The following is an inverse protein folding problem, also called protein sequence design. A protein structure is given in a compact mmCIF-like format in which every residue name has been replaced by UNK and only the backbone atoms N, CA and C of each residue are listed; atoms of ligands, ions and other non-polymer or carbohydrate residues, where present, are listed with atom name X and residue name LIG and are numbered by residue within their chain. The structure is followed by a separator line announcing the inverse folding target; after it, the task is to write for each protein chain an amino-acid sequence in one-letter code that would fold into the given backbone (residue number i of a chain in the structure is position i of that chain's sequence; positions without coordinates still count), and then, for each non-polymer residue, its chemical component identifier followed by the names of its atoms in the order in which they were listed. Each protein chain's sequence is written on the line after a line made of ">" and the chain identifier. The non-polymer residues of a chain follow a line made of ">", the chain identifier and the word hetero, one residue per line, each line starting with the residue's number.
data_IF_799074771092
#
_entry.id   IF_799074771092
#
_cell.length_a   1.000
_cell.length_b   1.000
_cell.length_c   1.000
_cell.angle_alpha   90.00
_cell.angle_beta   90.00
_cell.angle_gamma   90.00
#
_symmetry.space_group_name_H-M   'P 1'
#
loop_
_entity.id
_entity.type
_entity.pdbx_description
1 polymer ?
#
# COMPACT_ATOMS: atom_id res chain seq x y z
N UNK A 1 -10.81 -15.97 1.92
CA UNK A 1 -9.22 -15.77 1.66
C UNK A 1 -9.14 -16.04 0.28
N UNK A 2 -7.91 -15.04 0.34
CA UNK A 2 -7.31 -14.99 -1.54
C UNK A 2 -6.54 -15.46 -1.47
N UNK A 3 -5.84 -16.20 -2.13
CA UNK A 3 -4.72 -16.93 -2.40
C UNK A 3 -3.72 -16.75 -3.61
N UNK A 4 -5.00 -16.14 -4.83
CA UNK A 4 -4.13 -15.84 -6.16
C UNK A 4 -4.73 -14.62 -6.68
N UNK A 5 -3.60 -14.14 -7.53
CA UNK A 5 -3.81 -12.88 -7.84
C UNK A 5 -3.49 -12.61 -8.92
N UNK A 6 -3.78 -11.38 -10.04
CA UNK A 6 -3.40 -11.57 -11.26
C UNK A 6 -2.30 -10.33 -11.15
N UNK A 7 -1.49 -10.15 -11.75
CA UNK A 7 -0.87 -8.79 -11.74
C UNK A 7 -0.83 -8.30 -12.89
N UNK A 8 -0.87 -7.03 -13.06
CA UNK A 8 -0.76 -6.00 -14.33
C UNK A 8 0.58 -5.41 -14.64
N UNK A 9 0.55 -4.32 -15.40
CA UNK A 9 1.88 -3.42 -15.30
C UNK A 9 0.87 -2.45 -16.69
N UNK A 10 0.69 -1.11 -16.12
CA UNK A 10 0.17 -0.28 -16.92
C UNK A 10 -1.44 -0.89 -17.89
N UNK A 11 -2.05 -1.86 -17.10
CA UNK A 11 -3.36 -2.37 -17.10
C UNK A 11 -3.37 -3.69 -17.99
N UNK A 12 -2.33 -4.05 -17.84
CA UNK A 12 -1.51 -5.57 -19.25
C UNK A 12 -1.19 -6.42 -18.04
N UNK A 13 -2.22 -7.42 -18.57
CA UNK A 13 -1.59 -8.43 -17.53
C UNK A 13 -0.29 -8.65 -17.79
N UNK A 14 0.79 -9.47 -16.64
CA UNK A 14 2.34 -9.65 -16.57
C UNK A 14 2.02 -11.35 -15.96
N UNK A 15 1.10 -11.36 -15.13
CA UNK A 15 1.54 -12.91 -14.50
C UNK A 15 0.43 -12.77 -13.78
N UNK A 16 0.38 -13.96 -12.65
CA UNK A 16 -0.04 -14.47 -11.67
C UNK A 16 0.92 -14.47 -10.31
N UNK A 17 0.65 -14.28 -8.96
CA UNK A 17 1.07 -14.90 -7.82
C UNK A 17 -0.03 -15.72 -7.42
N UNK A 18 0.13 -16.73 -6.83
CA UNK A 18 -0.42 -17.78 -5.57
C UNK A 18 0.56 -17.87 -4.81
N UNK A 19 -0.37 -18.51 -3.67
CA UNK A 19 -0.29 -18.77 -2.05
C UNK A 19 -1.14 -20.10 -2.07
N UNK A 20 0.33 -21.36 -2.31
CA UNK A 20 -0.81 -23.00 -1.72
C UNK A 20 -1.27 -22.53 -0.38
N UNK A 21 -2.15 -23.70 -0.83
CA UNK A 21 -2.96 -23.90 0.80
C UNK A 21 -1.35 -24.40 2.07
N UNK A 22 -2.00 -23.91 3.27
CA UNK A 22 -0.87 -23.53 4.34
C UNK A 22 0.82 -23.22 3.77
N UNK A 23 0.84 -23.14 2.61
CA UNK A 23 2.51 -22.47 2.01
C UNK A 23 2.67 -20.94 2.82
N UNK A 24 3.53 -21.32 3.44
CA UNK A 24 3.88 -19.28 3.53
C UNK A 24 4.78 -18.72 2.86
N UNK A 25 4.91 -19.36 1.48
CA UNK A 25 6.00 -18.64 0.19
C UNK A 25 5.25 -18.92 -0.94
N UNK A 26 4.33 -17.45 -1.85
CA UNK A 26 3.98 -17.35 -2.88
C UNK A 26 4.65 -17.64 -3.93
N UNK A 27 4.08 -18.23 -5.20
CA UNK A 27 4.80 -18.16 -6.33
C UNK A 27 4.50 -17.49 -7.46
N UNK A 28 5.21 -16.91 -8.09
CA UNK A 28 4.89 -16.38 -9.09
C UNK A 28 5.24 -16.53 -10.08
N UNK A 29 4.69 -16.39 -11.68
CA UNK A 29 4.66 -17.08 -13.09
C UNK A 29 4.17 -15.72 -14.05
N UNK A 30 5.41 -15.47 -15.08
CA UNK A 30 5.08 -14.70 -16.07
C UNK A 30 3.83 -15.41 -17.09
N UNK A 31 3.04 -14.08 -17.95
CA UNK A 31 1.97 -14.36 -18.93
C UNK A 31 2.82 -14.58 -19.96
N UNK A 32 2.07 -15.66 -20.70
CA UNK A 32 3.21 -16.46 -21.53
C UNK A 32 3.05 -14.83 -22.82
N UNK A 33 2.27 -14.19 -23.02
CA UNK A 33 1.84 -12.67 -23.91
C UNK A 33 2.93 -11.61 -23.49
N UNK A 34 3.02 -11.99 -22.14
CA UNK A 34 3.72 -10.73 -21.69
C UNK A 34 5.54 -11.16 -21.41
N UNK A 35 5.80 -12.17 -21.42
CA UNK A 35 6.96 -12.84 -21.93
C UNK A 35 8.07 -12.06 -23.48
N UNK A 36 6.78 -12.08 -24.01
CA UNK A 36 6.97 -11.77 -25.59
C UNK A 36 7.29 -10.13 -26.04
N UNK A 37 6.97 -9.70 -24.64
CA UNK A 37 7.20 -8.41 -24.74
C UNK A 37 8.94 -7.39 -24.74
N UNK A 38 9.69 -8.25 -24.24
CA UNK A 38 10.91 -7.89 -23.85
C UNK A 38 10.78 -6.64 -22.91
N UNK A 39 10.11 -6.48 -22.24
CA UNK A 39 10.33 -5.85 -20.55
C UNK A 39 10.42 -6.37 -19.39
N UNK A 40 11.74 -6.73 -19.34
CA UNK A 40 12.40 -6.52 -18.14
C UNK A 40 12.01 -6.31 -16.56
N UNK A 41 11.12 -6.30 -16.08
CA UNK A 41 10.62 -6.04 -14.75
C UNK A 41 11.00 -6.29 -13.36
N UNK A 42 11.93 -7.25 -13.81
CA UNK A 42 12.98 -7.63 -12.57
C UNK A 42 14.25 -8.48 -13.28
N UNK A 43 15.09 -8.05 -14.13
CA UNK A 43 16.12 -8.40 -14.61
C UNK A 43 17.10 -9.73 -14.60
N UNK A 44 17.35 -8.68 -13.11
CA UNK A 44 18.35 -9.80 -12.28
C UNK A 44 17.81 -11.19 -11.43
N UNK A 45 16.79 -10.91 -10.83
CA UNK A 45 16.62 -12.12 -9.80
C UNK A 45 15.16 -12.75 -10.67
N UNK A 46 14.00 -12.03 -11.82
CA UNK A 46 13.35 -12.61 -12.34
C UNK A 46 13.69 -12.32 -14.01
N UNK A 47 14.30 -12.60 -14.28
CA UNK A 47 14.38 -12.33 -16.07
C UNK A 47 12.61 -13.22 -16.70
N UNK A 48 12.77 -12.66 -17.74
CA UNK A 48 11.53 -13.32 -18.71
C UNK A 48 11.73 -14.52 -19.21
N UNK A 49 11.08 -15.78 -18.48
CA UNK A 49 11.28 -17.02 -18.38
C UNK A 49 9.92 -17.35 -18.21
N UNK A 50 9.44 -18.92 -18.53
CA UNK A 50 8.56 -19.11 -18.11
C UNK A 50 8.48 -20.47 -17.24
N UNK A 51 9.82 -19.73 -16.09
CA UNK A 51 9.88 -20.49 -14.97
C UNK A 51 8.80 -20.02 -14.26
N UNK A 52 8.44 -20.72 -13.02
CA UNK A 52 7.80 -20.22 -11.95
C UNK A 52 8.62 -19.87 -10.65
N UNK A 53 8.44 -18.90 -10.42
CA UNK A 53 9.72 -17.56 -9.35
C UNK A 53 9.42 -18.12 -8.06
N UNK A 54 9.91 -18.82 -7.26
CA UNK A 54 9.48 -19.06 -5.19
C UNK A 54 10.90 -18.68 -4.79
N UNK A 55 10.94 -17.87 -4.00
CA UNK A 55 11.65 -17.31 -3.00
C UNK A 55 12.05 -18.00 -1.29
N UNK A 56 12.01 -19.09 -1.36
CA UNK A 56 12.00 -19.54 0.30
C UNK A 56 13.13 -19.32 1.35
N UNK A 57 14.11 -18.89 0.42
CA UNK A 57 15.23 -18.28 1.41
C UNK A 57 14.61 -16.90 1.94
N UNK A 58 13.95 -15.93 1.51
CA UNK A 58 13.95 -14.50 1.61
C UNK A 58 13.04 -14.69 3.22
N UNK A 59 13.39 -13.70 3.98
CA UNK A 59 13.28 -13.24 4.95
C UNK A 59 11.53 -13.09 5.04
N UNK A 60 10.93 -14.09 5.84
CA UNK A 60 9.09 -13.70 6.51
C UNK A 60 8.88 -12.75 6.74
N UNK A 61 9.44 -11.84 7.64
CA UNK A 61 9.44 -10.66 8.50
C UNK A 61 9.45 -9.55 7.11
N UNK A 62 10.11 -9.83 6.11
CA UNK A 62 10.01 -8.70 5.35
C UNK A 62 9.28 -8.72 3.69
N UNK A 63 9.45 -9.84 3.60
CA UNK A 63 9.26 -9.92 2.21
C UNK A 63 7.21 -10.69 2.14
N UNK A 64 7.29 -10.96 3.58
CA UNK A 64 5.81 -12.17 3.73
C UNK A 64 5.72 -13.03 2.48
N UNK A 65 6.64 -13.72 2.13
CA UNK A 65 6.61 -15.07 1.53
C UNK A 65 6.73 -14.76 0.15
N UNK A 66 6.84 -13.08 -0.28
CA UNK A 66 6.43 -12.99 -2.07
C UNK A 66 7.70 -12.97 -2.76
N UNK A 67 8.19 -13.06 -3.63
CA UNK A 67 9.05 -12.14 -4.56
C UNK A 67 9.53 -10.99 -4.32
N UNK A 68 10.66 -10.82 -4.00
CA UNK A 68 10.98 -9.07 -4.05
C UNK A 68 10.23 -7.59 -5.03
N UNK A 69 10.08 -8.60 -6.07
CA UNK A 69 9.64 -7.57 -7.09
C UNK A 69 8.08 -7.01 -6.85
N UNK A 70 7.11 -8.00 -5.65
CA UNK A 70 6.25 -8.21 -5.35
C UNK A 70 6.39 -7.73 -3.99
N UNK A 71 7.00 -7.68 -3.46
CA UNK A 71 6.80 -7.70 -2.40
C UNK A 71 7.20 -5.70 -1.86
N UNK A 72 7.96 -4.70 -2.65
CA UNK A 72 7.93 -4.00 -3.26
C UNK A 72 6.79 -3.10 -2.97
N UNK A 73 5.87 -3.53 -3.10
CA UNK A 73 4.17 -3.20 -3.93
C UNK A 73 3.81 -3.12 -2.41
N UNK A 74 4.03 -3.85 -1.19
CA UNK A 74 3.33 -3.90 0.58
C UNK A 74 3.51 -3.05 0.77
N UNK A 75 2.85 -2.38 1.92
CA UNK A 75 2.35 -1.60 2.41
C UNK A 75 3.60 -1.76 3.45
N UNK A 76 3.75 -0.48 3.98
CA UNK A 76 4.75 -0.29 5.23
C UNK A 76 4.24 -0.28 6.57
N UNK A 77 4.97 0.44 7.43
CA UNK A 77 4.17 0.36 9.10
C UNK A 77 3.52 0.64 8.83
N UNK A 78 3.09 2.28 8.40
CA UNK A 78 1.85 3.02 8.40
C UNK A 78 0.83 2.46 7.86
N UNK A 79 0.88 2.14 6.27
CA UNK A 79 0.06 1.29 5.67
C UNK A 79 -0.28 -0.02 6.38
N UNK A 80 0.25 -0.62 6.72
CA UNK A 80 -0.04 -1.64 7.66
C UNK A 80 -1.13 -1.79 9.16
N UNK A 81 -0.73 -0.65 9.40
CA UNK A 81 -1.50 -0.47 10.63
C UNK A 81 -3.04 0.42 10.55
N UNK A 82 -3.28 0.97 9.47
CA UNK A 82 -4.23 1.00 7.82
C UNK A 82 -5.22 -0.41 8.47
N UNK A 83 -4.34 -1.34 7.61
CA UNK A 83 -4.82 -2.93 6.77
C UNK A 83 -5.72 -2.87 8.51
N UNK A 84 -4.62 -3.05 9.12
CA UNK A 84 -5.02 -3.83 10.80
C UNK A 84 -6.43 -3.28 11.37
N UNK A 85 -6.65 -1.88 11.06
CA UNK A 85 -7.64 -1.01 11.86
C UNK A 85 -9.01 -1.27 10.97
N UNK A 86 -8.59 -1.24 9.24
CA UNK A 86 -9.80 -1.45 8.45
C UNK A 86 -10.16 -3.38 8.76
N UNK A 87 -9.55 -4.04 8.80
CA UNK A 87 -9.92 -5.19 9.36
C UNK A 87 -10.35 -5.35 10.60
N UNK A 88 -10.03 -5.07 11.75
CA UNK A 88 -11.30 -4.69 12.66
C UNK A 88 -12.53 -4.46 12.30
N UNK A 89 -12.15 -3.45 12.13
CA UNK A 89 -14.11 -3.01 10.77
C UNK A 89 -15.00 -3.61 10.84
N UNK A 90 -14.31 -5.08 10.11
CA UNK A 90 -15.23 -5.86 9.26
C UNK A 90 -15.09 -7.12 10.28
N UNK A 91 -14.66 -7.05 11.55
CA UNK A 91 -14.19 -8.10 12.62
C UNK A 91 -13.41 -9.40 12.05
N UNK A 92 -12.73 -9.00 11.36
CA UNK A 92 -11.15 -9.63 11.24
C UNK A 92 -9.33 -9.76 11.86
N UNK A 93 -9.12 -10.24 12.26
CA UNK A 93 -7.73 -10.21 12.73
C UNK A 93 -6.73 -9.74 11.84
N UNK A 94 -5.35 -9.30 12.13
CA UNK A 94 -4.95 -9.07 11.25
C UNK A 94 -3.71 -10.06 10.95
N UNK A 95 -4.09 -11.26 11.49
CA UNK A 95 -3.22 -12.31 11.41
C UNK A 95 -3.70 -13.46 9.92
N UNK A 96 -5.55 -12.95 10.20
CA UNK A 96 -6.10 -13.77 9.25
C UNK A 96 -5.97 -13.05 7.16
N UNK A 97 -4.43 -12.02 7.46
CA UNK A 97 -4.44 -11.73 6.26
C UNK A 97 -3.00 -11.90 5.39
N UNK A 98 -3.16 -12.79 4.35
CA UNK A 98 -2.12 -13.15 3.48
C UNK A 98 -1.62 -12.26 3.19
N UNK A 99 -0.47 -12.78 2.25
CA UNK A 99 0.34 -11.67 1.48
C UNK A 99 -0.14 -11.36 -0.24
N UNK A 100 -1.04 -12.53 -0.71
CA UNK A 100 -1.40 -12.34 -1.81
C UNK A 100 -2.62 -11.50 -1.36
N UNK A 101 -3.67 -11.55 -0.28
CA UNK A 101 -4.84 -10.70 0.08
C UNK A 101 -4.07 -9.37 0.28
N UNK A 102 -2.76 -8.71 1.00
CA UNK A 102 -2.58 -7.40 0.74
C UNK A 102 -1.69 -6.98 -0.26
N UNK A 103 -1.54 -8.05 -1.39
CA UNK A 103 -1.61 -7.16 -2.73
C UNK A 103 -2.85 -6.71 -3.61
N UNK A 104 -3.66 -7.82 -3.43
CA UNK A 104 -5.31 -7.56 -3.65
C UNK A 104 -5.96 -5.74 -2.81
N UNK A 105 -5.46 -5.84 -1.53
CA UNK A 105 -5.78 -4.57 -1.03
C UNK A 105 -5.00 -2.91 -1.54
N UNK A 106 -3.60 -3.45 -1.89
CA UNK A 106 -2.99 -2.61 -2.73
C UNK A 106 -3.63 -2.24 -3.96
N UNK A 107 -4.48 -3.29 -4.84
CA UNK A 107 -4.66 -3.11 -5.65
C UNK A 107 -3.92 -2.47 -6.78
N UNK A 108 -5.02 -1.21 -7.32
CA UNK A 108 -4.15 -0.01 -8.39
C UNK A 108 -3.37 1.00 -8.09
N UNK A 109 -3.41 1.06 -6.50
CA UNK A 109 -2.92 1.86 -5.61
C UNK A 109 -1.56 1.97 -4.95
N UNK A 110 -0.76 1.21 -5.38
CA UNK A 110 0.38 0.85 -5.11
C UNK A 110 1.30 2.02 -6.14
N UNK A 111 2.49 2.40 -5.40
CA UNK A 111 3.46 2.87 -5.98
C UNK A 111 4.21 2.40 -6.92
N UNK A 112 4.67 2.99 -8.04
CA UNK A 112 5.18 2.28 -9.58
C UNK A 112 4.12 1.88 -9.96
N UNK A 113 4.02 1.20 -10.96
CA UNK A 113 3.22 0.66 -12.28
C UNK A 113 2.54 -0.84 -11.97
N UNK A 114 2.58 -1.17 -10.70
CA UNK A 114 2.21 -2.87 -10.74
C UNK A 114 0.54 -2.56 -10.12
N UNK A 115 0.02 -3.62 -10.57
CA UNK A 115 -1.27 -3.70 -10.08
C UNK A 115 -2.02 -4.78 -10.07
N UNK A 116 -2.97 -5.27 -8.99
CA UNK A 116 -3.05 -6.46 -7.99
C UNK A 116 -4.84 -6.92 -8.06
N UNK A 117 -5.14 -7.78 -8.65
CA UNK A 117 -6.02 -8.12 -9.41
C UNK A 117 -6.71 -9.76 -8.21
N UNK A 118 -7.90 -9.93 -7.74
CA UNK A 118 -9.16 -8.88 -7.76
C UNK A 118 -8.47 -7.63 -6.57
N UNK A 119 -9.05 -6.65 -7.28
CA UNK A 119 -9.02 -5.41 -6.13
C UNK A 119 -10.26 -5.82 -5.07
N UNK A 120 -9.88 -5.47 -3.55
CA UNK A 120 -10.30 -5.62 -2.54
C UNK A 120 -10.66 -4.39 -1.30
N UNK A 121 -9.38 -3.40 -1.72
CA UNK A 121 -9.39 -2.43 -1.14
C UNK A 121 -10.52 -1.47 -0.96
N UNK A 122 -10.57 -0.18 -0.24
CA UNK A 122 -11.55 1.19 -0.77
C UNK A 122 -11.65 1.37 -2.08
N UNK A 123 -12.91 0.95 -2.80
CA UNK A 123 -13.18 1.39 -4.20
C UNK A 123 -12.38 2.77 -4.07
N UNK A 124 -12.29 3.02 -5.54
CA UNK A 124 -11.60 4.43 -6.35
C UNK A 124 -12.89 5.41 -6.09
N UNK A 125 -12.49 6.68 -5.31
CA UNK A 125 -13.33 7.37 -5.01
C UNK A 125 -12.87 8.82 -5.92
N UNK A 126 -14.10 9.66 -6.04
CA UNK A 126 -13.44 11.20 -7.01
C UNK A 126 -12.18 11.46 -6.12
N UNK A 127 -11.60 12.33 -6.32
CA UNK A 127 -10.40 12.51 -5.29
C UNK A 127 -11.44 14.21 -5.43
N UNK A 128 -11.11 14.02 -3.46
CA UNK A 128 -11.90 15.24 -2.80
C UNK A 128 -10.88 16.01 -2.15
N UNK A 129 -11.21 16.86 -2.06
CA UNK A 129 -10.04 18.03 -1.31
C UNK A 129 -10.11 17.56 0.38
N UNK A 130 -8.71 17.74 0.84
CA UNK A 130 -8.04 17.09 1.97
C UNK A 130 -7.55 18.63 2.50
N UNK A 131 -8.30 18.15 3.85
CA UNK A 131 -7.34 19.42 4.58
C UNK A 131 -5.61 18.91 5.28
N UNK A 132 -4.98 19.60 5.21
CA UNK A 132 -3.82 18.87 5.19
C UNK A 132 -3.68 18.60 7.23
N UNK A 133 -4.11 19.82 7.80
CA UNK A 133 -3.92 19.00 9.46
C UNK A 133 -4.51 18.37 9.86
N UNK A 134 -5.67 18.24 9.59
CA UNK A 134 -6.81 16.88 9.64
C UNK A 134 -5.64 15.40 9.19
N UNK A 135 -5.05 15.64 8.39
CA UNK A 135 -4.32 14.04 8.05
C UNK A 135 -2.89 13.83 8.90
N UNK A 136 -2.20 15.26 9.09
CA UNK A 136 -1.56 14.92 10.61
C UNK A 136 -2.52 14.67 11.86
N UNK A 137 -3.05 14.89 12.25
CA UNK A 137 -3.83 14.83 13.28
C UNK A 137 -4.23 12.95 13.32
N UNK A 138 -4.77 12.74 12.33
CA UNK A 138 -5.25 11.11 11.86
C UNK A 138 -4.49 10.42 11.93
N UNK A 139 -3.11 10.76 11.37
CA UNK A 139 -1.83 9.99 11.20
C UNK A 139 -1.70 9.75 12.21
N UNK A 140 -1.62 10.48 13.55
CA UNK A 140 -0.76 10.78 14.70
C UNK A 140 -1.70 9.85 15.90
N UNK A 141 -3.04 10.01 15.45
CA UNK A 141 -3.86 8.56 15.89
C UNK A 141 -3.43 7.57 16.13
N UNK A 142 -3.71 6.75 14.53
CA UNK A 142 -3.30 5.67 13.85
C UNK A 142 -2.04 5.55 14.50
N UNK A 143 -0.96 6.27 15.09
CA UNK A 143 0.38 6.02 15.29
C UNK A 143 0.27 5.30 16.99
N UNK A 144 -0.21 6.28 17.67
CA UNK A 144 -0.63 6.36 19.06
C UNK A 144 -1.53 4.91 19.63
N UNK A 145 -2.72 5.07 18.73
CA UNK A 145 -3.77 3.71 19.21
C UNK A 145 -2.97 2.10 18.83
N UNK A 146 -1.76 1.95 18.50
CA UNK A 146 -1.08 0.99 18.33
C UNK A 146 -1.02 0.14 20.21
N UNK A 147 -1.34 1.42 21.44
CA UNK A 147 -1.49 0.64 22.51
C UNK A 147 -3.03 0.16 23.28
N UNK A 148 -4.46 0.34 22.27
CA UNK A 148 -5.29 -0.06 22.67
C UNK A 148 -6.26 -0.33 21.50
N UNK A 149 -6.37 -0.82 20.27
CA UNK A 149 -7.30 -1.01 19.40
C UNK A 149 -8.62 -1.45 19.84
N UNK A 150 -9.09 -1.32 20.87
CA UNK A 150 -10.52 -1.58 21.36
C UNK A 150 -11.52 -0.74 21.52
N UNK A 151 -10.65 0.50 20.72
CA UNK A 151 -11.51 1.61 21.17
C UNK A 151 -11.93 1.56 19.46
N UNK A 152 -13.23 1.18 19.18
CA UNK A 152 -14.79 1.87 18.34
C UNK A 152 -14.55 3.39 17.75
N UNK A 153 -13.86 3.11 16.47
CA UNK A 153 -13.60 4.51 15.48
C UNK A 153 -15.30 5.36 15.64
N UNK A 154 -15.13 6.56 17.05
CA UNK A 154 -16.32 6.75 16.85
C UNK A 154 -17.23 7.65 16.14
N UNK A 155 -16.09 7.79 14.64
CA UNK A 155 -16.93 8.37 13.21
C UNK A 155 -15.87 7.41 12.00
N UNK A 156 -16.87 6.58 11.62
CA UNK A 156 -16.74 5.76 10.70
C UNK A 156 -15.65 6.26 9.10
N UNK A 157 -16.62 7.46 9.27
CA UNK A 157 -16.31 8.65 7.88
C UNK A 157 -15.17 9.33 7.97
N UNK A 158 -14.07 9.40 9.31
CA UNK A 158 -12.94 9.86 9.33
C UNK A 158 -11.75 8.34 9.19
N UNK A 159 -12.63 7.41 9.43
CA UNK A 159 -11.67 6.11 8.85
C UNK A 159 -11.37 5.94 7.35
N UNK A 160 -12.40 5.67 6.82
CA UNK A 160 -12.71 6.25 5.14
C UNK A 160 -12.04 6.98 4.76
N UNK A 161 -11.89 8.20 5.44
CA UNK A 161 -11.04 9.13 4.65
C UNK A 161 -9.38 9.43 4.46
N UNK A 162 -9.09 8.37 5.91
CA UNK A 162 -7.72 7.86 6.16
C UNK A 162 -7.18 6.61 4.99
N UNK A 163 -8.01 5.93 4.81
CA UNK A 163 -8.26 4.68 4.09
C UNK A 163 -8.04 5.33 2.67
N UNK A 164 -8.46 6.44 2.20
CA UNK A 164 -8.73 6.89 0.80
C UNK A 164 -7.51 7.55 0.86
N UNK A 165 -6.21 8.10 1.67
CA UNK A 165 -5.27 9.00 1.46
C UNK A 165 -4.29 8.11 1.82
N UNK A 166 -3.81 7.26 2.93
CA UNK A 166 -3.12 6.20 2.89
C UNK A 166 -1.97 5.23 3.15
N UNK A 167 -2.54 4.63 1.11
CA UNK A 167 -1.87 3.65 1.00
C UNK A 167 -1.01 3.32 0.44
N UNK A 168 -0.44 4.57 -0.64
CA UNK A 168 0.49 3.85 -1.72
C UNK A 168 1.84 3.84 -1.39
N UNK A 169 2.09 4.43 -0.09
CA UNK A 169 3.83 4.64 -0.39
C UNK A 169 4.40 4.33 0.83
N UNK A 170 5.81 3.32 0.72
CA UNK A 170 6.30 2.64 1.19
C UNK A 170 7.37 3.70 2.02
N UNK A 171 7.78 2.85 3.23
CA UNK A 171 8.89 3.44 4.35
C UNK A 171 8.41 3.81 5.80
N UNK A 172 9.69 4.12 6.51
CA UNK A 172 9.02 4.29 7.84
C UNK A 172 7.87 4.70 8.18
N UNK A 173 8.00 6.25 8.12
CA UNK A 173 7.01 7.70 8.23
C UNK A 173 5.96 7.47 7.80
N UNK A 174 4.86 8.28 8.72
CA UNK A 174 3.39 8.68 7.63
C UNK A 174 3.64 9.08 6.92
N UNK A 175 2.90 9.47 5.85
CA UNK A 175 3.45 9.94 4.37
C UNK A 175 1.76 9.51 3.96
N UNK A 176 1.37 10.24 2.72
CA UNK A 176 0.39 10.10 1.38
C UNK A 176 0.95 10.85 0.09
N UNK A 177 0.34 10.26 -0.81
CA UNK A 177 0.17 10.67 -1.84
C UNK A 177 -0.97 11.65 -2.10
N UNK A 178 -0.28 12.40 -2.53
CA UNK A 178 -1.66 14.13 -2.53
C UNK A 178 -1.88 14.62 -4.39
N UNK A 179 -2.92 14.96 -4.32
CA UNK A 179 -2.70 15.46 -5.80
C UNK A 179 -2.85 17.17 -5.20
N UNK A 180 -1.77 18.10 -5.63
CA UNK A 180 -1.77 19.77 -5.51
C UNK A 180 -2.00 20.45 -6.50
N UNK A 181 -2.77 21.67 -6.38
CA UNK A 181 -3.07 22.27 -7.75
C UNK A 181 -2.25 23.85 -7.12
N UNK A 182 -1.03 24.25 -7.28
CA UNK A 182 -0.07 24.96 -7.26
C UNK A 182 -1.11 26.47 -7.19
N UNK A 183 -1.65 26.76 -8.01
CA UNK A 183 -2.56 28.11 -8.54
C UNK A 183 -3.31 27.96 -7.21
N UNK A 184 -3.96 27.22 -7.31
CA UNK A 184 -5.32 27.33 -6.43
C UNK A 184 -5.02 27.15 -4.59
N UNK A 185 -3.82 26.59 -4.74
CA UNK A 185 -3.02 25.85 -3.27
C UNK A 185 -4.58 24.52 -2.73
N UNK A 186 -5.08 23.95 -3.95
CA UNK A 186 -5.92 22.84 -3.22
C UNK A 186 -5.22 21.73 -3.05
N UNK A 187 -5.32 20.74 -2.16
CA UNK A 187 -5.28 19.86 -2.00
C UNK A 187 -5.88 18.42 -2.19
N UNK A 188 -5.88 17.57 -2.66
CA UNK A 188 -6.64 16.68 -2.45
C UNK A 188 -6.45 15.34 -2.49
N UNK A 189 -7.02 14.05 -2.91
CA UNK A 189 -6.40 12.67 -2.87
C UNK A 189 -5.45 12.38 -3.81
N UNK A 190 -4.21 11.98 -3.75
CA UNK A 190 -3.72 11.42 -4.74
C UNK A 190 -3.85 9.86 -5.23
N UNK A 191 -5.08 9.19 -4.73
CA UNK A 191 -5.46 7.85 -4.99
C UNK A 191 -6.82 7.77 -6.30
N UNK A 192 -6.52 8.88 -7.16
CA UNK A 192 -7.82 9.20 -7.56
C UNK A 192 -7.55 10.20 -8.86
N UNK A 193 -7.66 10.41 -10.10
CA UNK A 193 -7.65 11.00 -10.74
C UNK A 193 -8.17 12.23 -10.73
N UNK A 194 -7.22 13.62 -10.51
CA UNK A 194 -7.18 14.73 -9.36
C UNK A 194 -7.77 15.56 -10.54
N UNK A 195 -8.10 15.67 -11.97
CA UNK A 195 -8.56 16.72 -12.94
C UNK A 195 -7.40 17.84 -12.97
N UNK A 196 -7.22 18.46 -14.26
CA UNK A 196 -6.28 19.41 -14.74
C UNK A 196 -5.59 20.15 -13.80
N UNK A 197 -4.18 20.54 -13.97
CA UNK A 197 -3.93 21.64 -13.15
C UNK A 197 -3.28 20.95 -11.97
N UNK A 198 -3.45 19.59 -11.56
CA UNK A 198 -2.84 18.90 -10.14
C UNK A 198 -2.23 18.24 -10.78
N UNK A 199 -0.87 18.36 -9.89
CA UNK A 199 0.38 17.69 -9.89
C UNK A 199 0.71 16.83 -8.63
N UNK A 200 0.86 15.84 -8.96
CA UNK A 200 0.70 14.34 -7.79
C UNK A 200 2.11 14.32 -6.86
N UNK A 201 2.00 14.20 -5.39
CA UNK A 201 3.05 14.47 -4.57
C UNK A 201 3.09 13.38 -3.19
N UNK A 202 4.56 13.12 -3.18
CA UNK A 202 4.27 12.23 -1.98
C UNK A 202 4.83 13.24 -0.71
N UNK A 203 3.58 13.72 0.27
CA UNK A 203 3.88 14.52 0.84
C UNK A 203 3.94 13.92 2.55
N UNK A 204 5.07 13.46 2.71
CA UNK A 204 5.88 13.60 4.38
C UNK A 204 5.60 14.23 5.42
N UNK A 205 4.69 13.64 6.63
CA UNK A 205 4.27 14.76 7.97
C UNK A 205 4.80 15.07 8.54
N UNK A 206 5.68 16.28 8.93
CA UNK A 206 5.85 16.28 10.07
C UNK A 206 5.12 17.02 11.18
N UNK A 207 5.36 16.62 12.88
CA UNK A 207 4.57 17.12 13.65
C UNK A 207 3.58 15.33 14.13
N UNK A 208 3.93 14.61 13.67
CA UNK A 208 3.22 13.18 13.60
C UNK A 208 3.91 12.72 15.20
N UNK A 209 2.75 12.92 15.93
CA UNK A 209 3.17 12.17 17.48
C UNK A 209 3.46 10.92 17.30
N UNK A 210 4.61 10.07 18.06
CA UNK A 210 4.59 8.18 17.51
C UNK A 210 5.33 8.02 16.60
N UNK A 211 5.48 9.37 15.52
CA UNK A 211 6.39 8.75 14.08
C UNK A 211 7.77 8.46 14.89
N UNK A 212 7.86 7.03 14.64
CA UNK A 212 9.25 6.45 15.39
C UNK A 212 9.56 5.18 14.12
N UNK A 213 10.79 5.65 13.83
CA UNK A 213 11.75 4.68 13.25
C UNK A 213 12.17 3.61 14.53
N UNK A 214 13.29 2.44 14.91
CA UNK A 214 14.17 1.39 15.58
C UNK A 214 14.49 2.58 16.67
N UNK A 215 14.43 4.37 16.83
CA UNK A 215 14.81 5.38 17.88
C UNK A 215 13.50 5.89 18.11
N UNK A 216 14.45 6.90 18.66
CA UNK A 216 13.08 8.14 19.51
C UNK A 216 12.10 8.98 17.92
N UNK A 217 11.34 10.54 18.79
CA UNK A 217 10.85 10.51 17.93
C UNK A 217 11.05 11.48 16.76
N UNK A 218 11.02 11.31 15.78
CA UNK A 218 11.02 12.76 14.56
C UNK A 218 10.59 14.35 15.46
N UNK A 219 12.20 14.56 15.32
CA UNK A 219 11.87 16.09 15.94
C UNK A 219 10.92 17.68 14.74
N UNK A 220 10.44 17.93 15.46
CA UNK A 220 9.41 19.63 14.61
C UNK A 220 10.17 20.39 14.06
N UNK A 221 10.13 20.54 12.51
CA UNK A 221 10.71 21.27 11.60
C UNK A 221 11.59 20.47 10.90
N UNK A 222 11.31 19.40 10.99
CA UNK A 222 12.12 18.62 9.33
C UNK A 222 11.56 19.02 8.36
N UNK A 223 12.75 19.52 7.28
CA UNK A 223 12.92 19.99 6.26
C UNK A 223 12.22 21.33 6.01
N UNK A 224 12.32 22.09 6.97
CA UNK A 224 12.61 23.69 7.12
C UNK A 224 13.95 24.17 6.59
#
# INVERSE_FOLDING_TARGET
>A
MITLAEVKLWGSTIGAVSLEDRSDVAAFEYAPEFMKSGIEVSPIVMPLTGSIYVFPELPRVTFHGLPGLLADSLPDKFGNALIDAWLATQGRSADSFNAVERLCYTGSRGMGALEFFPSKGPKEMASRKIEIDALVNLASDVLNQRSNLDTTFDDPGSLRDILRVGTSAGGARAKAVIAWNRKTNEVRSGQGKAGDGFEYWLLKFDGVTGNRDKELADPQGYGA
#
